data_IF_635120507707
#
_entry.id   IF_635120507707
#
_cell.length_a   1.000
_cell.length_b   1.000
_cell.length_c   1.000
_cell.angle_alpha   90.00
_cell.angle_beta   90.00
_cell.angle_gamma   90.00
#
_symmetry.space_group_name_H-M   'P 1'
#
loop_
_entity.id
_entity.type
_entity.pdbx_description
1 polymer ?
#
# COMPACT_ATOMS: atom_id res chain seq x y z
N UNK A 1 15.90 -20.25 -13.20
CA UNK A 1 16.37 -19.02 -11.88
C UNK A 1 15.02 -18.04 -11.57
N UNK A 2 14.28 -18.53 -10.34
CA UNK A 2 13.33 -18.47 -10.23
C UNK A 2 13.59 -16.52 -9.51
N UNK A 3 12.95 -15.35 -10.00
CA UNK A 3 12.10 -14.52 -9.48
C UNK A 3 11.71 -14.55 -7.83
N UNK A 4 12.41 -14.40 -7.16
CA UNK A 4 11.88 -14.56 -5.58
C UNK A 4 11.62 -12.88 -5.58
N UNK A 5 10.08 -12.54 -6.07
CA UNK A 5 9.52 -11.55 -5.64
C UNK A 5 9.02 -11.28 -4.25
N UNK A 6 10.13 -11.05 -3.14
CA UNK A 6 10.40 -10.29 -1.86
C UNK A 6 8.83 -9.68 -2.09
N UNK A 7 7.87 -10.01 -1.23
CA UNK A 7 6.23 -9.76 -0.83
C UNK A 7 7.09 -8.12 -0.02
N UNK A 8 7.78 -7.49 -0.13
CA UNK A 8 7.81 -6.30 0.53
C UNK A 8 6.49 -5.87 0.69
N UNK A 9 5.83 -5.85 2.11
CA UNK A 9 4.73 -4.97 2.72
C UNK A 9 4.41 -3.58 2.15
N UNK A 10 3.71 -3.75 1.08
CA UNK A 10 3.64 -2.10 0.33
C UNK A 10 3.58 -0.84 1.14
N UNK A 11 2.89 -1.24 2.42
CA UNK A 11 2.30 -0.49 2.90
C UNK A 11 3.22 0.44 3.83
N UNK A 12 4.18 0.06 4.20
CA UNK A 12 5.36 -0.40 4.95
C UNK A 12 6.52 0.48 4.46
N UNK A 13 6.86 1.28 3.33
CA UNK A 13 7.83 1.62 2.79
C UNK A 13 7.32 2.93 2.43
N UNK A 14 5.91 3.14 1.89
CA UNK A 14 4.99 4.60 2.14
C UNK A 14 5.60 5.17 3.13
N UNK A 15 4.59 4.75 5.13
CA UNK A 15 4.81 5.41 5.67
C UNK A 15 6.41 5.72 5.73
N UNK A 16 7.27 4.90 5.72
CA UNK A 16 8.55 5.60 6.12
C UNK A 16 9.44 6.29 5.38
N UNK A 17 9.05 6.02 3.72
CA UNK A 17 9.84 7.01 2.96
C UNK A 17 8.68 8.53 3.04
N UNK A 18 7.62 8.65 3.61
CA UNK A 18 7.08 9.97 3.94
C UNK A 18 7.12 10.41 5.58
N UNK A 19 7.66 9.48 6.37
CA UNK A 19 7.91 10.16 7.41
C UNK A 19 9.61 10.79 7.19
N UNK A 20 10.66 9.82 7.05
CA UNK A 20 11.69 10.40 7.12
C UNK A 20 12.16 11.67 5.62
N UNK A 21 11.08 11.82 4.72
CA UNK A 21 11.02 13.22 3.49
C UNK A 21 10.23 13.97 4.41
N UNK A 22 9.39 13.58 5.48
CA UNK A 22 8.51 15.03 5.85
C UNK A 22 9.69 16.12 6.83
N UNK A 23 10.61 14.81 7.45
CA UNK A 23 11.56 15.94 8.23
C UNK A 23 12.30 16.94 6.88
N UNK A 24 12.75 16.38 5.40
CA UNK A 24 12.95 17.19 4.63
C UNK A 24 12.05 17.74 3.14
N UNK A 25 10.68 17.20 3.68
CA UNK A 25 9.58 18.36 2.52
C UNK A 25 9.18 19.62 2.79
N UNK A 26 9.45 19.99 3.58
CA UNK A 26 9.80 21.57 3.68
C UNK A 26 10.88 22.35 2.69
N UNK A 27 11.70 21.47 2.46
CA UNK A 27 12.60 21.76 1.21
C UNK A 27 12.38 21.63 -0.14
N UNK A 28 11.09 20.63 -0.72
CA UNK A 28 10.50 20.75 -2.11
C UNK A 28 9.33 21.18 -2.50
N UNK A 29 8.39 21.89 -1.56
CA UNK A 29 7.63 22.42 -2.04
C UNK A 29 7.35 23.78 -2.41
N UNK A 30 6.86 23.88 -3.33
CA UNK A 30 6.79 25.14 -3.42
C UNK A 30 6.23 26.32 -2.36
N UNK A 31 6.73 27.42 -2.24
CA UNK A 31 6.64 28.52 -0.96
C UNK A 31 4.66 28.55 -0.64
N UNK A 32 3.99 28.29 -2.25
CA UNK A 32 2.84 28.82 -2.01
C UNK A 32 2.08 27.36 -1.11
N UNK A 33 2.33 26.21 -1.52
CA UNK A 33 2.39 24.75 -1.81
C UNK A 33 2.04 24.43 0.08
N UNK A 34 3.47 25.02 0.47
CA UNK A 34 3.87 24.49 1.53
C UNK A 34 3.08 25.93 2.56
N UNK A 35 3.12 26.92 2.27
CA UNK A 35 1.41 28.00 2.94
C UNK A 35 0.37 27.26 3.35
N UNK A 36 -0.12 26.81 1.91
CA UNK A 36 -1.57 26.39 2.15
C UNK A 36 -2.19 24.63 2.64
N UNK A 37 -0.48 24.56 3.21
CA UNK A 37 -0.28 22.72 3.62
C UNK A 37 -0.33 23.18 5.41
N UNK A 38 0.46 24.25 5.55
CA UNK A 38 0.28 24.53 7.23
C UNK A 38 -0.90 25.82 7.46
N UNK A 39 -1.14 26.53 6.24
CA UNK A 39 -2.71 26.91 6.60
C UNK A 39 -3.73 25.78 7.20
N UNK A 40 -3.77 24.52 6.68
CA UNK A 40 -4.51 23.29 6.96
C UNK A 40 -3.94 22.83 8.16
N UNK A 41 -3.20 22.27 8.19
CA UNK A 41 -3.03 21.97 9.47
C UNK A 41 -2.88 22.38 10.71
N UNK A 42 -2.85 24.38 10.94
CA UNK A 42 -3.03 25.14 11.44
C UNK A 42 -4.55 25.16 11.87
N UNK A 43 -5.57 24.82 11.09
CA UNK A 43 -6.94 24.86 11.18
C UNK A 43 -7.49 23.83 12.11
N UNK A 44 -6.94 22.67 12.22
CA UNK A 44 -6.57 21.03 12.85
C UNK A 44 -6.47 21.37 14.36
N UNK A 45 -6.93 21.17 15.24
CA UNK A 45 -6.65 20.81 16.51
C UNK A 45 -6.10 19.57 16.87
N UNK A 46 -5.08 19.33 17.27
CA UNK A 46 -4.23 18.43 17.86
C UNK A 46 -4.08 17.96 18.93
N UNK A 47 -4.29 16.48 19.50
CA UNK A 47 -4.36 16.08 20.53
C UNK A 47 -3.51 15.43 21.46
N UNK A 48 -3.36 15.29 22.37
CA UNK A 48 -1.83 14.04 23.03
C UNK A 48 -2.66 12.78 22.34
N UNK A 49 -4.07 12.73 22.20
CA UNK A 49 -4.20 11.22 21.69
C UNK A 49 -3.71 10.56 20.38
N UNK A 50 -3.87 12.40 19.81
CA UNK A 50 -3.39 11.77 17.91
C UNK A 50 -1.46 11.85 18.04
N UNK A 51 -1.14 12.65 18.88
CA UNK A 51 0.23 11.96 19.16
C UNK A 51 0.24 10.61 19.11
N UNK A 52 -0.57 10.24 20.48
CA UNK A 52 -0.33 9.18 20.52
C UNK A 52 -0.37 7.75 19.61
N UNK A 53 -1.41 8.45 19.26
CA UNK A 53 -1.90 7.13 18.04
C UNK A 53 -0.85 6.82 16.53
N UNK A 54 -0.02 8.10 16.40
CA UNK A 54 0.92 8.14 15.85
C UNK A 54 2.29 7.30 16.01
N UNK A 55 2.41 8.06 17.45
CA UNK A 55 3.73 6.74 18.16
C UNK A 55 3.45 5.44 18.14
N UNK A 56 2.05 4.86 18.30
CA UNK A 56 1.46 3.51 18.16
C UNK A 56 1.97 2.90 17.23
N UNK A 57 1.16 3.90 16.24
CA UNK A 57 1.27 3.21 14.50
C UNK A 57 3.28 2.72 14.34
N UNK A 58 3.53 3.76 14.54
CA UNK A 58 5.28 3.38 14.38
C UNK A 58 5.95 2.35 15.54
N UNK A 59 5.32 2.15 16.69
CA UNK A 59 5.88 1.17 17.61
C UNK A 59 5.54 0.04 17.43
N UNK A 60 4.21 -0.44 16.96
CA UNK A 60 3.56 -1.42 16.16
C UNK A 60 4.21 -2.27 15.16
N UNK A 61 5.03 -1.52 14.25
CA UNK A 61 5.75 -1.86 13.44
C UNK A 61 7.25 -2.46 13.39
N UNK A 62 7.20 -3.68 14.14
CA UNK A 62 8.51 -3.92 14.63
C UNK A 62 9.52 -3.96 13.33
N UNK A 63 8.95 -4.37 12.11
CA UNK A 63 10.29 -4.42 11.33
C UNK A 63 10.65 -2.84 10.58
N UNK A 64 10.08 -1.77 10.68
CA UNK A 64 9.97 -0.39 10.87
C UNK A 64 11.00 0.11 11.78
N UNK A 65 10.97 -0.51 13.08
CA UNK A 65 11.11 -0.28 14.41
C UNK A 65 13.05 -0.78 14.78
N UNK A 66 13.15 -1.89 14.60
CA UNK A 66 14.31 -2.40 13.69
C UNK A 66 15.20 -1.88 12.65
N UNK A 67 14.64 -1.24 11.57
CA UNK A 67 15.56 -0.45 10.79
C UNK A 67 15.66 0.67 11.01
N UNK A 68 15.25 1.45 12.02
CA UNK A 68 15.28 2.80 12.39
C UNK A 68 16.19 2.82 13.59
N UNK A 69 16.22 1.43 14.57
CA UNK A 69 17.20 0.98 15.39
C UNK A 69 18.49 0.93 14.63
N UNK A 70 18.78 0.44 13.63
CA UNK A 70 20.16 -0.09 13.17
C UNK A 70 20.75 0.36 12.87
N UNK A 71 19.62 2.09 11.77
CA UNK A 71 20.38 3.06 11.20
C UNK A 71 20.68 4.02 12.43
N UNK A 72 20.13 4.35 13.67
CA UNK A 72 20.47 4.89 14.15
C UNK A 72 21.77 4.22 15.09
N UNK A 73 21.70 3.16 15.18
CA UNK A 73 23.55 2.58 16.33
C UNK A 73 24.79 2.66 14.84
N UNK A 74 24.00 3.03 13.44
CA UNK A 74 25.12 3.09 12.61
C UNK A 74 25.70 4.65 12.62
N UNK A 75 24.83 5.63 13.57
CA UNK A 75 25.06 7.04 13.47
C UNK A 75 24.31 8.16 12.61
N UNK A 76 23.19 7.29 12.51
CA UNK A 76 22.15 8.31 11.11
C UNK A 76 21.43 9.14 12.50
N UNK A 77 21.89 10.58 12.11
CA UNK A 77 20.96 11.89 13.38
C UNK A 77 19.84 11.31 13.04
N UNK A 78 19.18 11.56 11.80
CA UNK A 78 17.71 11.32 12.01
C UNK A 78 16.65 10.17 12.21
N UNK A 79 17.59 9.07 11.98
CA UNK A 79 16.67 7.52 12.74
C UNK A 79 16.82 7.76 14.48
N UNK A 80 18.13 8.31 14.88
CA UNK A 80 18.49 9.00 16.45
C UNK A 80 17.20 10.08 16.76
N UNK A 81 16.82 11.33 16.27
CA UNK A 81 16.08 11.93 16.57
C UNK A 81 14.49 11.32 16.51
N UNK A 82 14.67 10.31 15.63
CA UNK A 82 13.14 10.11 15.47
C UNK A 82 12.83 8.81 16.57
N UNK A 83 14.69 8.29 17.26
CA UNK A 83 13.65 7.36 18.35
C UNK A 83 13.46 8.38 19.61
N UNK A 84 14.46 9.11 19.47
CA UNK A 84 14.01 10.27 20.42
C UNK A 84 12.68 10.72 20.28
N UNK A 85 12.40 11.37 19.80
CA UNK A 85 10.67 11.64 19.13
C UNK A 85 9.60 10.88 19.82
N UNK A 86 9.83 9.22 19.34
CA UNK A 86 8.55 8.24 20.13
C UNK A 86 9.09 8.64 21.12
N UNK A 87 10.29 8.93 22.38
CA UNK A 87 10.39 8.99 23.67
C UNK A 87 9.59 9.85 24.08
N UNK A 88 9.56 11.05 23.98
CA UNK A 88 8.56 12.39 24.45
C UNK A 88 6.95 12.37 24.66
N UNK A 89 6.79 13.24 25.13
CA UNK A 89 5.03 13.71 25.39
C UNK A 89 4.95 14.97 24.57
N UNK A 90 3.37 15.02 24.22
CA UNK A 90 3.53 15.43 23.14
C UNK A 90 3.65 17.20 23.09
N UNK A 91 3.77 17.73 24.63
CA UNK A 91 4.20 19.11 24.84
C UNK A 91 5.74 18.95 24.86
N UNK A 92 6.29 18.26 25.02
CA UNK A 92 7.87 18.25 25.11
C UNK A 92 8.09 18.25 23.53
N UNK A 93 7.26 17.34 22.90
CA UNK A 93 7.97 17.33 21.57
C UNK A 93 7.46 18.49 20.33
N UNK A 94 6.50 18.98 21.05
CA UNK A 94 6.21 20.43 20.75
C UNK A 94 7.49 21.97 20.71
N UNK A 95 7.93 21.67 21.88
CA UNK A 95 9.08 22.54 22.91
C UNK A 95 10.17 22.01 21.78
N UNK A 96 10.49 20.84 21.81
CA UNK A 96 11.50 20.13 21.13
C UNK A 96 11.25 20.81 19.70
N UNK A 97 10.94 20.43 18.79
CA UNK A 97 10.69 20.10 17.61
C UNK A 97 9.61 21.19 16.86
N UNK A 98 9.28 22.02 17.74
CA UNK A 98 8.51 23.35 16.80
C UNK A 98 6.74 22.72 16.95
N UNK A 99 5.72 23.33 16.91
CA UNK A 99 3.99 22.60 17.45
C UNK A 99 3.96 22.30 15.59
N UNK A 100 4.21 23.15 14.91
CA UNK A 100 4.22 23.28 13.31
C UNK A 100 4.44 22.01 12.57
N UNK A 101 5.59 21.34 13.15
CA UNK A 101 5.98 20.10 12.50
C UNK A 101 5.63 18.74 13.63
N UNK A 102 5.54 18.85 14.99
CA UNK A 102 4.48 18.34 15.36
C UNK A 102 3.14 17.93 14.65
N UNK A 103 2.39 18.81 14.47
CA UNK A 103 0.94 19.14 13.86
C UNK A 103 1.38 18.32 12.26
N UNK A 104 1.92 18.68 11.33
CA UNK A 104 2.34 18.08 10.35
C UNK A 104 2.40 16.64 10.22
N UNK A 105 2.99 15.98 11.21
CA UNK A 105 3.55 14.97 11.40
C UNK A 105 2.32 13.68 11.97
N UNK A 106 1.68 14.50 12.33
CA UNK A 106 0.17 13.82 12.81
C UNK A 106 -0.70 13.84 11.80
N UNK A 107 -1.08 14.83 11.20
CA UNK A 107 -1.66 15.36 10.13
C UNK A 107 -1.10 14.23 8.71
N UNK A 108 -0.02 14.14 8.38
CA UNK A 108 0.47 13.00 7.36
C UNK A 108 0.05 11.57 7.78
N UNK A 109 0.32 11.46 9.17
CA UNK A 109 -0.16 10.13 9.48
C UNK A 109 -1.58 9.59 9.05
N UNK A 110 -2.30 10.40 9.46
CA UNK A 110 -3.97 10.63 8.82
C UNK A 110 -4.35 9.99 7.47
N UNK A 111 -3.52 11.69 7.05
CA UNK A 111 -3.57 11.61 5.48
C UNK A 111 -2.71 9.87 4.78
N UNK A 112 -1.88 9.62 5.39
CA UNK A 112 -1.37 8.22 4.57
C UNK A 112 -1.91 6.84 5.09
N UNK A 113 -3.34 6.92 6.29
CA UNK A 113 -3.57 6.15 6.49
C UNK A 113 -5.00 5.85 5.60
N UNK A 114 -5.91 7.23 5.36
CA UNK A 114 -6.70 7.68 4.59
C UNK A 114 -6.55 6.97 3.26
N UNK A 115 -5.43 7.34 2.44
CA UNK A 115 -4.84 6.26 1.45
C UNK A 115 -4.93 5.01 1.26
N UNK A 116 -3.82 4.62 2.21
CA UNK A 116 -4.16 2.96 3.08
C UNK A 116 -5.42 2.51 2.48
N UNK A 117 -6.06 2.76 3.13
CA UNK A 117 -7.25 2.26 3.18
C UNK A 117 -8.13 2.75 2.19
N UNK A 118 -7.98 3.43 1.21
CA UNK A 118 -8.71 3.74 -0.23
C UNK A 118 -7.94 2.68 -1.69
N UNK A 119 -6.59 2.59 -1.10
CA UNK A 119 -5.75 1.02 -2.19
C UNK A 119 -6.42 -0.01 -1.12
N UNK A 120 -6.52 -0.50 -0.31
CA UNK A 120 -7.36 -1.59 0.10
C UNK A 120 -8.34 -1.88 -0.37
N UNK A 121 -9.38 -0.82 -0.47
CA UNK A 121 -10.66 -0.92 -0.96
C UNK A 121 -10.48 -1.22 -2.52
N UNK A 122 -9.90 -0.33 -3.08
CA UNK A 122 -9.01 -0.85 -4.28
C UNK A 122 -8.70 -2.13 -5.25
N UNK A 123 -7.73 -2.78 -4.10
CA UNK A 123 -7.51 -3.87 -4.55
C UNK A 123 -8.42 -5.13 -4.26
N UNK A 124 -9.14 -4.69 -3.35
CA UNK A 124 -10.44 -5.98 -2.89
C UNK A 124 -11.28 -5.81 -4.31
N UNK A 125 -11.53 -4.74 -4.81
CA UNK A 125 -12.60 -4.85 -5.86
C UNK A 125 -11.85 -5.31 -6.96
N UNK A 126 -10.37 -4.96 -7.05
CA UNK A 126 -9.49 -5.75 -7.98
C UNK A 126 -9.24 -7.23 -8.40
N UNK A 127 -8.97 -7.49 -6.95
CA UNK A 127 -8.73 -9.06 -6.62
C UNK A 127 -10.41 -9.50 -7.65
N UNK A 128 -11.57 -9.16 -6.66
CA UNK A 128 -13.30 -9.52 -7.05
C UNK A 128 -13.47 -9.45 -8.46
N UNK A 129 -13.04 -8.75 -9.54
CA UNK A 129 -13.25 -8.86 -10.85
C UNK A 129 -11.89 -9.66 -11.52
N UNK A 130 -10.79 -9.68 -11.04
CA UNK A 130 -10.08 -10.65 -12.07
C UNK A 130 -10.31 -12.50 -10.89
N UNK A 131 -11.24 -12.52 -10.50
CA UNK A 131 -11.17 -14.04 -9.69
C UNK A 131 -12.83 -13.92 -10.64
N UNK A 132 -13.78 -12.76 -10.76
CA UNK A 132 -15.08 -13.12 -12.01
C UNK A 132 -14.57 -13.41 -13.78
N UNK A 133 -13.47 -12.58 -13.88
CA UNK A 133 -12.37 -12.83 -15.36
C UNK A 133 -12.36 -14.07 -15.54
N UNK A 134 -11.32 -14.61 -14.24
CA UNK A 134 -11.20 -16.33 -14.58
C UNK A 134 -12.33 -17.18 -14.55
N UNK A 135 -13.22 -17.59 -13.71
CA UNK A 135 -14.35 -17.98 -13.92
C UNK A 135 -15.19 -17.97 -15.08
N UNK A 136 -14.87 -16.67 -15.68
CA UNK A 136 -15.98 -16.96 -17.07
C UNK A 136 -14.86 -17.14 -18.05
N UNK A 137 -13.40 -17.12 -17.92
CA UNK A 137 -12.68 -17.67 -18.79
C UNK A 137 -12.40 -19.21 -18.91
N UNK A 138 -12.71 -19.42 -17.60
CA UNK A 138 -13.10 -20.92 -17.33
C UNK A 138 -13.98 -21.81 -17.69
N UNK A 139 -15.21 -20.83 -17.84
CA UNK A 139 -16.56 -21.04 -18.84
C UNK A 139 -16.74 -21.33 -20.15
N UNK A 140 -15.72 -20.14 -20.82
CA UNK A 140 -15.78 -20.16 -22.09
C UNK A 140 -14.72 -21.34 -22.34
N UNK A 141 -13.47 -21.54 -22.10
CA UNK A 141 -12.69 -22.42 -22.23
C UNK A 141 -14.15 -24.40 -22.60
N UNK A 142 -14.46 -24.43 -20.87
CA UNK A 142 -15.07 -25.49 -20.89
C UNK A 142 -16.04 -25.48 -22.57
N UNK A 143 -17.15 -24.56 -22.86
CA UNK A 143 -18.23 -24.28 -23.86
C UNK A 143 -17.42 -25.03 -25.43
N UNK A 144 -16.09 -24.18 -25.57
CA UNK A 144 -15.13 -24.49 -26.96
C UNK A 144 -14.68 -26.03 -26.64
N UNK A 145 -14.41 -26.87 -25.66
CA UNK A 145 -13.88 -28.11 -25.55
C UNK A 145 -14.87 -29.07 -26.02
N UNK A 146 -16.56 -28.64 -25.63
CA UNK A 146 -17.69 -29.23 -25.70
C UNK A 146 -17.50 -29.54 -27.15
N UNK A 147 -17.65 -28.04 -28.02
CA UNK A 147 -18.54 -27.65 -29.35
C UNK A 147 -16.91 -28.41 -29.94
N UNK A 148 -15.88 -28.95 -29.95
CA UNK A 148 -14.87 -29.25 -30.81
C UNK A 148 -15.05 -30.67 -30.55
N UNK A 149 -15.21 -31.07 -29.57
CA UNK A 149 -15.73 -32.62 -28.89
C UNK A 149 -17.44 -33.33 -30.10
N UNK A 150 -17.91 -32.47 -30.53
CA UNK A 150 -19.37 -32.67 -30.43
C UNK A 150 -18.87 -32.69 -32.47
N UNK A 151 -17.96 -31.45 -32.59
CA UNK A 151 -17.27 -31.27 -34.37
C UNK A 151 -16.86 -32.89 -34.59
N UNK A 152 -16.29 -33.36 -33.94
CA UNK A 152 -15.31 -34.56 -34.05
C UNK A 152 -16.08 -35.29 -33.56
N UNK A 153 -17.07 -36.16 -33.36
CA UNK A 153 -18.40 -36.81 -33.24
C UNK A 153 -18.92 -36.99 -34.76
N UNK A 154 -19.78 -35.87 -34.99
CA UNK A 154 -20.65 -35.58 -35.93
C UNK A 154 -19.26 -35.87 -37.54
N UNK A 155 -17.76 -35.59 -37.30
CA UNK A 155 -17.12 -35.70 -38.60
C UNK A 155 -16.69 -37.56 -39.01
N UNK A 156 -16.73 -38.16 -37.69
CA UNK A 156 -16.61 -39.40 -37.49
C UNK A 156 -18.01 -40.02 -37.88
N UNK A 157 -19.22 -39.51 -37.56
CA UNK A 157 -20.32 -40.50 -37.96
C UNK A 157 -20.49 -39.98 -39.53
N UNK A 158 -20.31 -38.66 -39.93
CA UNK A 158 -19.94 -38.54 -41.69
C UNK A 158 -19.04 -39.99 -42.40
N UNK A 159 -17.63 -40.39 -42.01
CA UNK A 159 -17.20 -40.86 -42.18
C UNK A 159 -17.75 -42.64 -42.18
N UNK A 160 -18.16 -43.08 -41.14
CA UNK A 160 -19.23 -44.01 -41.15
C UNK A 160 -20.31 -44.07 -42.65
N UNK A 161 -21.04 -42.92 -42.25
CA UNK A 161 -22.03 -42.84 -43.28
C UNK A 161 -21.86 -43.34 -44.69
N UNK A 162 -20.13 -42.36 -44.91
CA UNK A 162 -20.06 -42.48 -46.38
C UNK A 162 -19.23 -43.60 -47.01
N UNK A 163 -18.69 -44.61 -46.22
CA UNK A 163 -18.39 -46.17 -46.14
C UNK A 163 -19.16 -46.86 -46.22
N UNK A 164 -20.29 -46.44 -45.48
CA UNK A 164 -21.54 -47.31 -45.67
C UNK A 164 -21.97 -47.34 -47.47
N UNK A 165 -22.45 -46.17 -48.21
CA UNK A 165 -22.70 -46.15 -49.30
C UNK A 165 -21.62 -45.90 -50.55
N UNK A 166 -20.74 -46.33 -50.24
CA UNK A 166 -19.28 -46.58 -50.97
C UNK A 166 -19.31 -48.07 -51.64
N UNK A 167 -20.12 -48.78 -50.49
CA UNK A 167 -20.18 -50.46 -51.25
C UNK A 167 -21.46 -50.39 -51.95
#
# INVERSE_FOLDING_TARGET
>A
MGIMIIRLNKSLLIVFVLLINNLSYSQSLDSLQLKKFYKEIDSIEYSSDDFNKLKQHINSNSQALKLISENAAKGSKSHIELLEFLELSFDEAKVKYGEKNVKSLIYSYYESNEILEKFKKLDSSFQAQNNRLKLEQDSISKKVEFSDEVKKELENYRKRIDSIKGN
#
